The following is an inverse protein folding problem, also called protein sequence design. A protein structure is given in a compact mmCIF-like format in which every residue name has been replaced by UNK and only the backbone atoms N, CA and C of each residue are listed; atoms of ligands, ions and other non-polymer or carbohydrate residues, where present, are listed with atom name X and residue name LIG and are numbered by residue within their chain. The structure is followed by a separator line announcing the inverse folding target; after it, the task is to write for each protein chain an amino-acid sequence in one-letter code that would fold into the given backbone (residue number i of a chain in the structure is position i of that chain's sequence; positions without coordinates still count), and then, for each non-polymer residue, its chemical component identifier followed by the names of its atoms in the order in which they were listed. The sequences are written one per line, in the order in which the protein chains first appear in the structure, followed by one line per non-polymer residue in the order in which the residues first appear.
data_IF_176030024548
#
_entry.id   IF_176030024548
#
_cell.length_a   1.000
_cell.length_b   1.000
_cell.length_c   1.000
_cell.angle_alpha   90.00
_cell.angle_beta   90.00
_cell.angle_gamma   90.00
#
_symmetry.space_group_name_H-M   'P 1'
#
loop_
_entity.id
_entity.type
_entity.pdbx_description
1 polymer ?
#
# COMPACT_ATOMS: atom_id res chain seq x y z
N UNK A 1 -23.42 16.25 -12.40
CA UNK A 1 -22.44 15.07 -13.06
C UNK A 1 -21.40 15.69 -12.71
N UNK A 2 -20.97 17.20 -12.13
CA UNK A 2 -19.74 17.60 -11.31
C UNK A 2 -19.48 16.28 -10.00
N UNK A 3 -20.36 16.44 -9.14
CA UNK A 3 -19.95 15.53 -8.20
C UNK A 3 -20.04 14.00 -8.74
N UNK A 4 -20.41 13.55 -9.55
CA UNK A 4 -20.20 12.02 -9.95
C UNK A 4 -18.85 11.83 -9.99
N UNK A 5 -18.49 13.01 -11.06
CA UNK A 5 -17.22 13.47 -11.75
C UNK A 5 -16.11 13.29 -10.37
N UNK A 6 -16.43 13.75 -9.37
CA UNK A 6 -15.39 14.35 -8.45
C UNK A 6 -15.31 12.90 -7.66
N UNK A 7 -16.83 11.99 -6.86
CA UNK A 7 -16.35 10.65 -6.97
C UNK A 7 -15.48 9.53 -7.32
N UNK A 8 -15.92 9.12 -8.83
CA UNK A 8 -15.09 8.67 -9.83
C UNK A 8 -13.47 8.78 -10.17
N UNK A 9 -13.16 10.75 -10.10
CA UNK A 9 -12.07 10.73 -10.48
C UNK A 9 -10.82 10.01 -9.84
N UNK A 10 -10.94 9.73 -7.98
CA UNK A 10 -9.98 9.60 -7.26
C UNK A 10 -10.48 7.93 -7.24
N UNK A 11 -11.44 7.34 -7.53
CA UNK A 11 -11.31 5.83 -8.02
C UNK A 11 -10.47 5.79 -9.05
N UNK A 12 -10.80 6.10 -10.41
CA UNK A 12 -9.81 5.81 -11.55
C UNK A 12 -8.32 6.06 -10.98
N UNK A 13 -7.91 6.91 -10.31
CA UNK A 13 -6.66 7.12 -9.53
C UNK A 13 -5.97 5.52 -8.98
N UNK A 14 -6.95 5.38 -7.82
CA UNK A 14 -6.89 4.37 -7.01
C UNK A 14 -6.33 3.13 -7.92
N UNK A 15 -7.53 3.21 -8.95
CA UNK A 15 -7.38 1.63 -9.54
C UNK A 15 -5.63 1.47 -10.64
N UNK A 16 -5.45 2.92 -11.05
CA UNK A 16 -3.77 2.81 -12.06
C UNK A 16 -2.70 2.79 -10.77
N UNK A 17 -3.10 3.45 -9.16
CA UNK A 17 -1.94 3.21 -8.83
C UNK A 17 -1.67 1.74 -7.71
N UNK A 18 -3.11 0.93 -7.99
CA UNK A 18 -2.97 -0.49 -7.51
C UNK A 18 -2.44 -1.27 -8.42
N UNK A 19 -2.34 -0.61 -9.60
CA UNK A 19 -2.31 -1.83 -10.81
C UNK A 19 -1.14 -1.91 -11.55
N UNK A 20 -0.35 -0.47 -10.44
CA UNK A 20 1.12 -0.14 -10.93
C UNK A 20 2.39 -1.32 -10.41
N UNK A 21 3.25 -1.56 -10.97
CA UNK A 21 3.77 -3.06 -10.66
C UNK A 21 4.61 -3.19 -9.80
N UNK A 22 5.12 -1.77 -8.66
CA UNK A 22 5.77 -1.00 -8.16
C UNK A 22 4.66 -0.88 -6.58
N UNK A 23 3.30 -0.90 -6.93
CA UNK A 23 2.19 -0.35 -6.04
C UNK A 23 2.47 -1.53 -4.40
N UNK A 24 1.97 -1.09 -3.50
CA UNK A 24 2.17 -1.23 -2.13
C UNK A 24 1.18 -1.28 -1.45
N UNK A 25 0.83 -2.02 -0.44
CA UNK A 25 -0.25 -2.02 0.54
C UNK A 25 -0.31 -1.13 1.32
N UNK A 26 0.30 -0.05 1.26
CA UNK A 26 0.32 1.08 1.77
C UNK A 26 -0.10 2.10 1.06
N UNK A 27 0.18 2.23 -0.29
CA UNK A 27 -0.60 2.63 -1.18
C UNK A 27 -1.97 2.41 -1.85
N UNK A 28 -2.54 1.15 -1.40
CA UNK A 28 -3.78 0.98 -1.88
C UNK A 28 -4.79 1.28 -0.49
N UNK A 29 -4.18 1.60 1.11
CA UNK A 29 -4.63 2.07 1.82
C UNK A 29 -4.46 3.51 1.90
N UNK A 30 -3.84 4.19 1.19
CA UNK A 30 -3.74 5.27 1.12
C UNK A 30 -4.92 6.20 0.34
N UNK A 31 -4.78 5.32 -0.95
CA UNK A 31 -5.77 5.17 -2.04
C UNK A 31 -7.35 5.28 -1.62
N UNK A 32 -7.86 4.41 -0.51
CA UNK A 32 -8.44 3.92 -0.16
C UNK A 32 -9.36 5.41 0.52
N UNK A 33 -8.42 5.82 1.88
CA UNK A 33 -8.31 6.96 2.61
C UNK A 33 -8.53 8.03 1.54
N UNK A 34 -8.18 8.79 0.15
CA UNK A 34 -8.25 9.63 -0.47
C UNK A 34 -9.71 9.20 -1.25
N UNK A 35 -10.35 8.49 -1.23
CA UNK A 35 -11.66 7.89 -1.70
C UNK A 35 -12.64 8.43 -0.76
N UNK A 36 -11.63 7.43 0.54
CA UNK A 36 -12.87 8.47 1.65
C UNK A 36 -13.48 10.15 2.18
N UNK A 37 -12.33 10.36 1.78
CA UNK A 37 -11.72 12.12 2.24
C UNK A 37 -12.78 12.80 1.65
N UNK A 38 -12.69 12.18 -0.18
CA UNK A 38 -13.41 12.94 -0.98
C UNK A 38 -14.83 12.84 -0.64
N UNK A 39 -15.36 11.34 -0.75
CA UNK A 39 -16.98 11.08 -0.04
C UNK A 39 -16.94 11.68 0.95
N UNK A 40 -16.32 11.98 2.15
CA UNK A 40 -16.69 12.84 3.38
C UNK A 40 -16.74 14.19 3.11
N UNK A 41 -16.64 14.46 2.11
CA UNK A 41 -16.35 16.54 1.32
C UNK A 41 -17.45 16.84 0.50
N UNK A 42 -18.51 15.43 0.45
CA UNK A 42 -19.98 15.79 -0.49
C UNK A 42 -20.83 16.44 0.22
N UNK A 43 -21.72 17.12 -0.46
CA UNK A 43 -22.66 18.34 0.24
C UNK A 43 -23.62 17.32 1.20
N UNK A 44 -23.58 17.34 1.86
CA UNK A 44 -24.77 16.59 3.14
C UNK A 44 -26.17 16.90 2.43
N UNK A 45 -26.88 17.98 1.94
CA UNK A 45 -28.28 18.10 2.24
C UNK A 45 -28.78 17.64 0.57
N UNK A 46 -27.96 18.34 0.06
CA UNK A 46 -28.77 18.50 -1.80
C UNK A 46 -28.00 17.31 -2.33
N UNK A 47 -27.36 16.59 -2.37
CA UNK A 47 -26.90 15.25 -3.02
C UNK A 47 -27.06 13.54 -1.49
N UNK A 48 -27.95 14.18 -0.61
CA UNK A 48 -27.71 13.25 0.69
C UNK A 48 -28.01 11.99 0.63
N UNK A 49 -28.84 11.44 -0.30
CA UNK A 49 -28.97 9.75 -0.97
C UNK A 49 -28.02 9.51 -1.85
N UNK A 50 -27.25 10.20 -2.46
CA UNK A 50 -26.33 9.46 -3.33
C UNK A 50 -25.12 9.69 -2.32
N UNK A 51 -24.72 10.66 -1.37
CA UNK A 51 -23.87 10.74 -0.18
C UNK A 51 -23.67 9.17 0.39
N UNK A 52 -25.10 8.84 0.93
CA UNK A 52 -25.18 7.54 2.06
C UNK A 52 -24.75 6.38 0.59
N UNK A 53 -25.44 6.74 -0.73
CA UNK A 53 -24.98 5.70 -1.45
C UNK A 53 -23.79 5.48 -1.32
N UNK A 54 -22.80 6.29 -1.83
CA UNK A 54 -21.57 6.21 -1.70
C UNK A 54 -20.46 5.91 -0.27
N UNK A 55 -21.20 5.87 0.59
CA UNK A 55 -20.91 5.73 2.05
C UNK A 55 -21.39 3.91 1.90
N UNK A 56 -22.40 3.90 2.02
CA UNK A 56 -22.92 2.30 1.68
C UNK A 56 -21.73 1.37 1.28
N UNK A 57 -21.32 1.64 -0.30
CA UNK A 57 -21.15 1.11 -1.36
C UNK A 57 -19.11 1.19 -0.62
N UNK A 58 -18.93 2.31 -0.18
CA UNK A 58 -17.17 2.31 0.34
C UNK A 58 -16.83 1.71 1.55
N UNK A 59 -17.85 1.77 2.40
CA UNK A 59 -17.93 0.84 3.83
C UNK A 59 -17.77 -0.94 3.76
N UNK A 60 -18.84 -1.31 2.65
CA UNK A 60 -19.14 -2.46 2.49
C UNK A 60 -17.53 -2.84 1.81
N UNK A 61 -17.28 -2.25 0.64
CA UNK A 61 -15.81 -2.73 0.10
C UNK A 61 -14.36 -2.75 0.98
N UNK A 62 -14.49 -1.72 1.67
CA UNK A 62 -13.18 -1.36 2.74
C UNK A 62 -13.50 -2.62 3.70
N UNK A 63 -14.49 -3.07 4.21
CA UNK A 63 -14.54 -4.19 5.20
C UNK A 63 -13.55 -5.37 4.68
N UNK A 64 -14.03 -5.60 2.82
CA UNK A 64 -13.17 -6.74 2.34
C UNK A 64 -11.68 -5.91 2.54
N UNK A 65 -11.26 -5.16 2.49
CA UNK A 65 -9.86 -4.63 2.72
C UNK A 65 -9.33 -4.18 3.96
N UNK A 66 -10.24 -3.98 5.06
CA UNK A 66 -9.53 -3.21 5.96
C UNK A 66 -8.66 -4.85 7.10
N UNK A 67 -7.69 -5.09 6.71
CA UNK A 67 -6.66 -6.13 7.30
C UNK A 67 -6.02 -5.10 7.65
N UNK A 68 -5.10 -5.71 8.89
CA UNK A 68 -4.17 -4.85 9.74
C UNK A 68 -2.55 -4.48 9.22
N UNK A 69 -2.66 -5.91 7.98
CA UNK A 69 -1.43 -5.31 7.26
C UNK A 69 -1.06 -3.95 6.22
N UNK A 70 -2.46 -3.40 6.15
CA UNK A 70 -2.66 -2.85 5.50
C UNK A 70 -2.39 -1.22 6.11
N UNK A 71 -3.32 -1.29 7.38
CA UNK A 71 -2.78 0.04 8.63
C UNK A 71 -1.17 -0.14 8.98
N UNK A 72 -0.51 -1.08 9.23
CA UNK A 72 1.04 -1.69 9.15
C UNK A 72 1.82 -0.73 8.12
N UNK A 73 1.72 -1.39 7.17
CA UNK A 73 2.02 -0.67 5.49
C UNK A 73 2.19 0.98 5.64
N UNK A 74 0.64 1.24 6.04
CA UNK A 74 0.54 2.75 5.72
C UNK A 74 1.74 3.57 7.20
N UNK A 75 1.69 2.85 8.52
CA UNK A 75 2.97 3.22 9.40
C UNK A 75 4.05 3.22 8.89
N UNK A 76 4.17 1.90 8.67
CA UNK A 76 5.88 2.14 8.18
C UNK A 76 6.34 2.62 6.39
N UNK A 77 5.22 3.52 6.40
CA UNK A 77 5.44 4.19 5.22
C UNK A 77 6.34 5.37 5.45
N UNK A 78 7.47 5.84 4.76
CA UNK A 78 8.54 6.54 5.30
C UNK A 78 7.83 8.28 4.92
N UNK A 79 6.82 8.29 3.73
CA UNK A 79 6.53 9.66 3.47
C UNK A 79 5.24 9.59 4.88
N UNK A 80 4.27 9.15 4.86
CA UNK A 80 3.22 9.45 6.22
C UNK A 80 3.45 9.09 7.29
N UNK A 81 4.30 7.78 7.91
CA UNK A 81 4.72 7.80 9.15
C UNK A 81 3.18 7.45 10.23
N UNK A 82 2.24 7.15 9.58
CA UNK A 82 0.62 6.98 10.36
C UNK A 82 0.40 8.17 10.95
N UNK A 83 0.56 9.08 10.22
CA UNK A 83 0.40 10.66 10.08
C UNK A 83 -1.68 10.09 10.12
N UNK A 84 -2.22 10.99 10.91
CA UNK A 84 -3.67 11.07 10.79
C UNK A 84 -4.52 10.12 11.36
N UNK A 85 -3.26 9.15 11.72
CA UNK A 85 -3.67 7.87 12.84
C UNK A 85 -4.37 8.24 14.29
N UNK A 86 -5.50 7.82 14.94
CA UNK A 86 -6.41 8.40 15.45
C UNK A 86 -5.85 7.88 17.20
N UNK A 87 -6.15 8.43 18.50
CA UNK A 87 -5.91 7.91 19.31
C UNK A 87 -6.19 6.27 19.14
N UNK A 88 -5.09 5.41 20.30
CA UNK A 88 -5.30 3.98 20.13
C UNK A 88 -5.24 3.78 18.83
N UNK A 89 -5.24 3.72 18.05
CA UNK A 89 -4.81 3.20 16.75
C UNK A 89 -3.22 2.52 16.40
N UNK A 90 -2.45 3.30 16.84
CA UNK A 90 -1.07 2.55 17.61
C UNK A 90 -0.68 1.71 18.34
N UNK A 91 -1.76 1.18 19.05
CA UNK A 91 -1.76 -0.03 20.08
C UNK A 91 -1.84 -1.01 19.23
N UNK A 92 -3.31 -1.31 18.32
CA UNK A 92 -3.68 -2.19 17.31
C UNK A 92 -2.74 -2.33 16.25
N UNK A 93 -2.22 -1.29 15.66
CA UNK A 93 -0.88 -1.40 14.81
C UNK A 93 0.36 -2.14 15.08
N UNK A 94 0.54 -1.59 16.63
CA UNK A 94 1.94 -2.61 17.26
C UNK A 94 1.46 -3.95 17.83
N UNK A 95 0.37 -4.11 18.42
CA UNK A 95 -0.39 -5.75 18.36
C UNK A 95 0.06 -6.43 17.70
N UNK A 96 -0.34 -5.80 16.06
CA UNK A 96 -0.48 -6.78 14.93
C UNK A 96 0.56 -6.88 14.30
N UNK A 97 1.61 -5.89 14.85
CA UNK A 97 3.33 -6.11 14.27
C UNK A 97 3.77 -7.23 14.96
N UNK A 98 3.62 -7.18 16.10
CA UNK A 98 4.06 -8.08 16.99
C UNK A 98 3.39 -9.35 17.11
N UNK A 99 2.55 -9.89 17.08
CA UNK A 99 1.59 -11.05 16.65
C UNK A 99 2.48 -11.35 14.92
N UNK A 100 2.62 -10.78 14.35
CA UNK A 100 3.02 -11.08 12.79
C UNK A 100 4.41 -11.06 12.92
N UNK A 101 5.29 -10.76 13.77
CA UNK A 101 6.78 -11.23 14.16
C UNK A 101 6.59 -12.12 15.02
N UNK A 102 5.97 -12.87 16.33
CA UNK A 102 5.75 -13.90 16.89
C UNK A 102 5.41 -14.86 15.48
N UNK A 103 4.20 -14.35 14.53
CA UNK A 103 3.89 -15.89 14.09
C UNK A 103 5.16 -16.06 12.97
N UNK A 104 6.58 -15.02 12.45
CA UNK A 104 7.30 -15.73 12.16
C UNK A 104 9.06 -16.31 13.07
N UNK A 105 8.19 -16.96 13.98
CA UNK A 105 9.07 -17.76 15.14
C UNK A 105 10.27 -16.80 16.10
N UNK A 106 9.79 -15.10 16.46
CA UNK A 106 10.73 -14.82 16.80
C UNK A 106 10.49 -14.56 18.53
N UNK A 107 11.55 -14.33 19.08
CA UNK A 107 11.56 -14.41 20.44
C UNK A 107 10.84 -13.07 21.00
N UNK A 108 10.47 -13.49 22.48
CA UNK A 108 9.90 -11.75 23.16
C UNK A 108 10.42 -11.07 23.27
N UNK A 109 11.82 -11.16 23.61
CA UNK A 109 13.45 -10.19 23.39
C UNK A 109 12.92 -9.29 22.17
N UNK A 110 13.13 -10.04 20.97
CA UNK A 110 13.08 -9.19 20.15
C UNK A 110 11.76 -8.48 19.57
N UNK A 111 10.63 -9.04 20.26
CA UNK A 111 9.52 -8.49 19.87
C UNK A 111 9.09 -7.20 20.65
N UNK A 112 10.02 -6.93 21.96
CA UNK A 112 9.89 -5.84 22.70
C UNK A 112 11.00 -4.78 22.01
N UNK A 113 12.03 -5.25 21.82
CA UNK A 113 13.14 -4.39 20.57
C UNK A 113 12.19 -4.12 19.47
N UNK A 114 11.57 -4.64 18.87
CA UNK A 114 10.73 -4.42 17.44
C UNK A 114 9.18 -2.83 17.73
N UNK A 115 8.79 -3.21 18.90
CA UNK A 115 8.54 -2.24 19.51
C UNK A 115 8.73 -1.06 19.98
N UNK A 116 9.95 -1.10 20.42
CA UNK A 116 10.88 -0.34 21.10
C UNK A 116 11.01 0.61 19.65
N UNK A 117 11.67 0.22 18.34
CA UNK A 117 12.03 0.82 17.61
C UNK A 117 10.58 1.42 16.86
N UNK A 118 9.13 0.79 16.80
CA UNK A 118 8.14 1.04 16.09
C UNK A 118 7.51 2.40 16.84
N UNK A 119 7.94 2.40 18.22
CA UNK A 119 7.97 4.20 18.89
C UNK A 119 8.47 5.47 18.58
N UNK A 120 9.77 4.20 18.43
CA UNK A 120 11.12 5.73 18.20
C UNK A 120 10.85 6.53 16.75
N UNK A 121 10.39 5.30 15.64
CA UNK A 121 9.61 5.55 14.28
C UNK A 121 8.76 6.81 14.76
N UNK A 122 7.55 6.33 15.41
CA UNK A 122 6.20 7.05 15.41
C UNK A 122 6.38 8.61 15.97
N UNK A 123 7.46 8.27 17.31
CA UNK A 123 7.64 9.88 17.51
C UNK A 123 8.93 10.72 17.32
N UNK A 124 9.58 10.40 15.88
CA UNK A 124 10.22 10.81 14.90
C UNK A 124 11.59 11.32 15.76
N UNK A 125 11.86 10.48 16.88
CA UNK A 125 12.95 10.98 17.90
C UNK A 125 14.33 10.84 17.31
N UNK A 126 15.51 12.21 16.90
CA UNK A 126 16.52 12.50 15.94
C UNK A 126 18.01 11.99 16.74
N UNK A 127 18.08 11.78 17.53
CA UNK A 127 19.26 10.87 18.17
C UNK A 127 18.67 9.87 19.02
N UNK A 128 19.33 8.50 18.61
CA UNK A 128 18.98 7.28 19.65
C UNK A 128 20.54 6.72 20.20
N UNK A 129 20.70 6.67 21.25
CA UNK A 129 22.22 6.41 21.80
C UNK A 129 23.27 7.25 21.12
N UNK A 130 23.21 8.82 21.13
CA UNK A 130 24.18 9.44 20.79
C UNK A 130 24.50 9.64 18.98
N UNK A 131 23.56 8.72 18.76
CA UNK A 131 23.70 8.66 17.25
C UNK A 131 22.80 9.34 16.44
N UNK A 132 22.57 10.10 15.37
CA UNK A 132 21.19 10.10 14.71
C UNK A 132 20.65 8.64 13.93
N UNK A 133 19.32 8.83 14.14
CA UNK A 133 18.51 8.24 14.02
C UNK A 133 17.85 8.21 12.62
N UNK A 134 18.31 7.21 11.82
CA UNK A 134 18.42 7.10 10.47
C UNK A 134 16.36 6.91 10.22
N UNK A 135 15.71 6.29 10.76
CA UNK A 135 14.01 6.47 10.29
C UNK A 135 14.22 8.09 10.59
N UNK A 136 14.43 8.99 11.05
CA UNK A 136 13.90 10.31 10.51
C UNK A 136 14.76 10.77 9.35
N UNK A 137 15.56 9.90 8.42
CA UNK A 137 16.05 10.12 6.87
C UNK A 137 14.98 10.95 5.98
N UNK A 138 15.17 11.95 5.46
CA UNK A 138 14.19 12.59 4.45
C UNK A 138 13.65 11.64 3.43
N UNK A 139 12.63 11.25 2.98
CA UNK A 139 11.85 10.59 1.76
C UNK A 139 11.11 11.35 1.08
N UNK A 140 11.57 11.24 -0.49
CA UNK A 140 11.01 12.45 -1.82
C UNK A 140 10.05 11.23 -1.99
N UNK A 141 8.70 11.38 -2.70
CA UNK A 141 8.07 10.71 -2.94
C UNK A 141 8.02 10.97 -4.68
N UNK A 142 7.92 9.99 -5.04
CA UNK A 142 7.98 9.78 -6.62
C UNK A 142 9.50 9.35 -7.08
N UNK A 143 10.62 10.19 -6.54
CA UNK A 143 12.02 9.34 -6.52
C UNK A 143 12.17 8.05 -5.79
N UNK A 144 11.78 7.99 -4.59
CA UNK A 144 12.42 7.53 -3.53
C UNK A 144 11.12 6.05 -3.67
N UNK A 145 11.80 4.76 -3.53
CA UNK A 145 10.33 3.41 -3.15
C UNK A 145 10.87 3.32 -2.02
N UNK A 146 9.39 2.94 -1.06
CA UNK A 146 9.68 2.71 0.38
C UNK A 146 10.32 1.42 0.66
N UNK A 147 10.33 0.68 0.03
CA UNK A 147 11.79 -0.46 0.16
C UNK A 147 13.21 -0.18 -0.29
N UNK A 148 13.49 0.74 -1.32
CA UNK A 148 14.45 1.55 -0.71
C UNK A 148 15.19 2.42 -0.02
N UNK A 149 14.11 2.85 0.91
CA UNK A 149 14.49 3.77 1.83
C UNK A 149 14.31 3.13 2.87
N UNK A 150 13.84 1.96 3.17
CA UNK A 150 13.81 0.91 4.07
C UNK A 150 15.78 0.26 4.45
N UNK A 151 16.19 -0.37 3.12
CA UNK A 151 17.25 -0.98 2.83
C UNK A 151 18.27 0.49 3.23
N UNK A 152 18.61 1.58 3.01
CA UNK A 152 19.59 2.74 3.57
C UNK A 152 19.35 3.15 5.15
N UNK A 153 18.15 2.41 5.89
CA UNK A 153 18.25 2.72 7.50
C UNK A 153 19.36 1.63 8.00
N UNK A 154 20.13 2.29 8.20
CA UNK A 154 21.43 0.98 9.24
C UNK A 154 20.98 1.00 10.50
N UNK A 155 20.47 0.34 10.86
CA UNK A 155 20.12 0.40 12.58
C UNK A 155 20.05 -1.28 13.47
N UNK A 156 21.43 -1.17 14.10
CA UNK A 156 21.53 -2.67 15.01
C UNK A 156 20.79 -2.55 16.54
N UNK A 157 20.06 -3.56 16.63
CA UNK A 157 19.49 -4.48 15.66
C UNK A 157 18.33 -3.60 14.54
N UNK A 158 17.93 -4.51 13.40
CA UNK A 158 17.14 -4.23 12.43
C UNK A 158 15.88 -4.57 12.61
N UNK A 159 15.46 -4.89 13.53
CA UNK A 159 13.85 -5.29 13.41
C UNK A 159 12.90 -5.10 12.84
N UNK A 160 12.37 -3.54 13.19
CA UNK A 160 11.45 -3.14 12.15
C UNK A 160 12.03 -3.10 10.61
N UNK A 161 13.10 -2.46 10.01
CA UNK A 161 13.15 -2.46 8.67
C UNK A 161 13.27 -3.92 8.28
N UNK A 162 13.77 -4.98 8.94
CA UNK A 162 13.24 -6.18 8.76
C UNK A 162 11.78 -6.47 8.22
N UNK A 163 11.09 -6.00 9.64
CA UNK A 163 9.83 -6.19 9.01
C UNK A 163 8.94 -5.33 7.90
N UNK A 164 9.28 -4.01 7.84
CA UNK A 164 9.25 -3.20 6.65
C UNK A 164 9.54 -3.82 5.67
N UNK A 165 10.79 -4.13 5.41
CA UNK A 165 11.01 -4.87 3.85
C UNK A 165 10.38 -5.98 3.70
N UNK A 166 9.86 -6.88 4.59
CA UNK A 166 8.59 -7.87 3.74
C UNK A 166 7.13 -7.61 3.62
N UNK A 167 7.03 -6.61 4.47
CA UNK A 167 5.68 -6.02 4.17
C UNK A 167 5.47 -4.86 2.69
N UNK A 168 6.33 -4.42 2.69
CA UNK A 168 6.83 -3.69 1.06
C UNK A 168 7.01 -4.41 0.47
N UNK A 169 7.13 -5.98 0.58
CA UNK A 169 7.52 -7.17 -0.92
C UNK A 169 6.34 -7.53 -1.26
N UNK A 170 4.96 -7.60 -0.30
CA UNK A 170 3.77 -7.77 -1.20
C UNK A 170 3.06 -6.93 -1.98
N UNK A 171 2.89 -7.79 -3.34
CA UNK A 171 1.62 -6.92 -4.23
C UNK A 171 0.57 -7.26 -3.44
N UNK A 172 0.13 -6.06 -3.80
CA UNK A 172 -1.70 -5.96 -3.61
C UNK A 172 -2.69 -6.40 -4.37
N UNK A 173 -2.18 -6.25 -5.92
CA UNK A 173 -2.62 -6.55 -7.10
C UNK A 173 -2.19 -8.03 -7.94
N UNK A 174 -3.30 -8.21 -8.55
CA UNK A 174 -2.95 -9.85 -8.99
C UNK A 174 -2.79 -9.33 -10.82
N UNK A 175 -2.91 -7.39 -10.94
CA UNK A 175 -3.22 -6.70 -12.23
C UNK A 175 -1.60 -7.15 -13.17
N UNK A 176 -0.38 -7.42 -12.13
CA UNK A 176 0.80 -7.81 -13.09
C UNK A 176 1.11 -9.25 -13.57
N UNK A 177 -0.20 -10.40 -13.01
CA UNK A 177 -0.33 -11.17 -13.18
C UNK A 177 -1.53 -11.68 -14.58
N UNK A 178 -2.21 -10.64 -14.44
CA UNK A 178 -3.03 -10.61 -15.27
C UNK A 178 -3.04 -10.15 -16.66
N UNK A 179 -1.93 -8.68 -16.64
CA UNK A 179 -1.18 -8.53 -17.90
C UNK A 179 -0.46 -9.33 -18.39
N UNK A 180 0.21 -10.27 -17.73
CA UNK A 180 0.92 -11.34 -18.32
C UNK A 180 0.48 -12.41 -19.34
N UNK A 181 -0.72 -13.17 -18.30
CA UNK A 181 -1.63 -13.87 -18.83
C UNK A 181 -2.54 -13.54 -20.18
N UNK A 182 -2.83 -12.43 -20.51
CA UNK A 182 -3.60 -11.53 -21.10
C UNK A 182 -2.41 -11.45 -22.50
N UNK A 183 -1.08 -11.45 -22.20
CA UNK A 183 -0.31 -10.99 -22.91
C UNK A 183 0.18 -13.14 -23.83
N UNK A 184 -0.41 -13.93 -22.99
CA UNK A 184 -0.05 -15.12 -23.07
C UNK A 184 -1.44 -15.68 -23.72
N UNK A 185 -2.58 -15.39 -23.80
CA UNK A 185 -4.22 -14.81 -24.38
C UNK A 185 -3.98 -15.42 -25.70
N UNK A 186 -2.93 -14.67 -26.52
CA UNK A 186 -2.95 -15.43 -28.00
C UNK A 186 -2.52 -16.97 -28.39
N UNK A 187 -1.43 -17.09 -27.38
CA UNK A 187 -0.87 -18.34 -27.60
C UNK A 187 -1.82 -19.80 -26.85
N UNK A 188 -2.84 -19.60 -25.91
CA UNK A 188 -3.61 -20.18 -25.18
C UNK A 188 -4.94 -20.17 -26.28
N UNK A 189 -5.64 -18.90 -26.41
CA UNK A 189 -6.83 -18.83 -27.11
C UNK A 189 -6.84 -19.44 -28.66
N UNK A 190 -6.19 -17.93 -29.45
CA UNK A 190 -6.34 -18.07 -30.96
C UNK A 190 -5.66 -19.09 -31.56
N UNK A 191 -4.23 -19.52 -31.09
CA UNK A 191 -3.53 -20.54 -32.00
C UNK A 191 -3.78 -21.87 -31.29
N UNK A 192 -4.62 -22.30 -30.12
CA UNK A 192 -4.90 -23.67 -29.61
C UNK A 192 -3.87 -24.37 -29.55
N UNK A 193 -2.91 -24.11 -28.72
CA UNK A 193 -1.98 -24.42 -28.86
C UNK A 193 -1.80 -25.81 -27.77
N UNK A 194 -2.00 -27.24 -27.89
CA UNK A 194 -1.30 -27.94 -26.83
C UNK A 194 -0.33 -28.11 -26.24
N UNK A 195 0.00 -26.94 -25.55
CA UNK A 195 1.29 -27.03 -24.81
C UNK A 195 0.85 -27.09 -23.26
N UNK A 196 1.85 -28.25 -22.93
CA UNK A 196 1.70 -28.50 -21.51
C UNK A 196 2.02 -27.49 -20.21
N UNK A 197 1.92 -27.28 -19.12
CA UNK A 197 1.89 -26.37 -18.36
C UNK A 197 3.44 -25.64 -18.31
N UNK A 198 4.35 -26.93 -17.70
CA UNK A 198 6.00 -26.17 -17.81
C UNK A 198 6.39 -25.96 -19.15
N UNK A 199 5.96 -26.12 -20.63
CA UNK A 199 6.15 -25.22 -21.48
C UNK A 199 5.93 -23.96 -21.42
N UNK A 200 4.74 -23.79 -21.05
CA UNK A 200 4.01 -22.34 -21.20
C UNK A 200 4.87 -21.41 -20.18
N UNK A 201 5.03 -22.47 -18.78
CA UNK A 201 5.66 -21.59 -17.81
C UNK A 201 6.99 -21.06 -18.21
N UNK A 202 7.91 -22.12 -18.79
CA UNK A 202 9.26 -21.43 -19.66
C UNK A 202 9.09 -20.54 -20.72
N UNK A 203 7.94 -20.77 -21.72
CA UNK A 203 7.91 -19.65 -22.93
C UNK A 203 7.44 -18.32 -22.23
N UNK A 204 6.41 -17.91 -20.69
CA UNK A 204 6.27 -16.80 -19.95
C UNK A 204 7.24 -16.48 -19.33
N UNK A 205 8.32 -17.26 -18.88
CA UNK A 205 9.94 -16.65 -17.91
C UNK A 205 10.41 -16.19 -19.11
N UNK A 206 10.90 -16.58 -20.23
CA UNK A 206 11.43 -16.33 -21.44
C UNK A 206 10.85 -14.79 -22.27
N UNK A 207 9.89 -15.42 -21.96
CA UNK A 207 9.07 -14.02 -22.39
C UNK A 207 9.26 -12.96 -21.46
N UNK A 208 8.80 -12.52 -20.70
CA UNK A 208 9.33 -11.82 -19.44
C UNK A 208 10.47 -10.94 -19.66
N UNK A 209 11.69 -11.99 -19.35
CA UNK A 209 12.94 -11.87 -19.20
C UNK A 209 13.58 -11.00 -20.69
N UNK A 210 12.39 -11.44 -22.07
CA UNK A 210 13.19 -10.70 -23.31
C UNK A 210 12.73 -9.34 -22.61
N UNK A 211 11.42 -9.19 -22.26
CA UNK A 211 10.83 -7.73 -22.39
C UNK A 211 11.58 -7.13 -21.45
N UNK A 212 11.73 -7.37 -19.90
CA UNK A 212 12.93 -6.73 -18.92
C UNK A 212 14.25 -6.24 -19.33
N UNK A 213 14.71 -7.27 -20.73
CA UNK A 213 16.73 -6.89 -20.85
C UNK A 213 15.87 -6.43 -22.61
N UNK A 214 15.18 -5.83 -23.30
CA UNK A 214 14.82 -5.46 -24.39
C UNK A 214 15.11 -3.98 -24.27
N UNK A 215 15.13 -3.05 -23.26
CA UNK A 215 15.88 -1.59 -23.13
C UNK A 215 17.08 -1.57 -22.84
N UNK A 216 17.88 -2.79 -21.76
CA UNK A 216 19.06 -2.39 -22.15
C UNK A 216 19.56 -3.11 -22.59
N UNK A 217 19.43 -3.97 -23.96
CA UNK A 217 20.17 -4.64 -24.80
C UNK A 217 19.84 -3.43 -26.02
N UNK A 218 18.79 -2.86 -26.07
CA UNK A 218 18.95 -1.47 -27.14
C UNK A 218 19.91 -0.83 -27.08
N UNK A 219 19.87 -0.30 -26.01
CA UNK A 219 21.31 0.74 -25.30
C UNK A 219 22.62 0.30 -25.82
N UNK A 220 22.71 -1.09 -26.23
CA UNK A 220 23.43 -1.57 -26.83
C UNK A 220 24.21 -2.33 -28.26
N UNK A 221 22.97 -2.17 -28.72
CA UNK A 221 22.66 -2.84 -30.16
C UNK A 221 22.37 -1.39 -31.19
N UNK A 222 22.82 -0.49 -31.36
CA UNK A 222 22.37 0.22 -32.52
C UNK A 222 23.20 -0.46 -33.79
N UNK A 223 22.66 -0.76 -34.36
CA UNK A 223 22.38 -0.79 -36.23
C UNK A 223 21.25 -1.22 -36.81
N UNK A 224 20.81 -0.59 -37.63
CA UNK A 224 19.69 -0.24 -38.93
C UNK A 224 18.42 0.21 -38.60
N UNK A 225 17.71 0.28 -37.68
CA UNK A 225 16.13 0.68 -37.12
C UNK A 225 16.34 1.63 -36.19
N UNK A 226 15.11 3.08 -36.15
CA UNK A 226 15.18 3.84 -35.56
C UNK A 226 15.24 3.29 -34.51
N UNK A 227 15.67 4.10 -32.74
CA UNK A 227 14.61 3.26 -31.66
C UNK A 227 13.40 3.43 -31.57
N UNK A 228 12.86 5.11 -31.95
CA UNK A 228 11.63 5.50 -31.95
C UNK A 228 10.65 4.56 -32.91
N UNK A 229 11.00 3.89 -34.04
CA UNK A 229 10.43 3.30 -35.06
C UNK A 229 10.29 2.06 -34.48
N UNK A 230 11.03 1.23 -33.87
CA UNK A 230 10.83 0.24 -33.58
C UNK A 230 9.95 0.22 -31.99
N UNK A 231 10.67 1.13 -31.23
CA UNK A 231 9.65 1.48 -30.32
C UNK A 231 8.12 1.57 -30.57
N UNK A 232 7.78 2.05 -31.35
CA UNK A 232 6.68 2.26 -31.92
C UNK A 232 6.21 0.85 -32.93
N UNK A 233 6.56 0.53 -33.23
CA UNK A 233 6.50 -0.71 -33.71
C UNK A 233 5.72 -2.03 -32.52
N UNK A 234 6.84 -2.00 -31.64
CA UNK A 234 6.98 -2.75 -30.21
C UNK A 234 4.99 -2.21 -29.49
N UNK A 235 5.32 -1.17 -28.98
CA UNK A 235 3.95 -0.41 -28.63
C UNK A 235 2.72 -0.81 -29.59
N UNK A 236 2.77 -0.51 -31.05
CA UNK A 236 1.75 -0.44 -32.13
C UNK A 236 1.21 -1.94 -31.96
N UNK A 237 2.71 -2.71 -32.03
CA UNK A 237 1.75 -4.34 -32.42
C UNK A 237 1.35 -4.80 -30.78
N UNK A 238 1.69 -4.50 -29.64
CA UNK A 238 2.18 -4.35 -27.98
C UNK A 238 0.29 -3.98 -28.19
N UNK A 239 -0.28 -2.51 -28.55
CA UNK A 239 -1.78 -2.06 -28.26
C UNK A 239 -2.29 -2.98 -29.43
N UNK A 240 -1.98 -2.99 -30.37
CA UNK A 240 -3.16 -4.22 -31.49
C UNK A 240 -3.27 -5.44 -30.42
N UNK A 241 -2.25 -5.85 -29.42
CA UNK A 241 -2.25 -6.95 -28.31
C UNK A 241 -3.24 -6.79 -27.28
N UNK A 242 -3.31 -5.79 -26.64
CA UNK A 242 -4.26 -4.98 -25.83
C UNK A 242 -5.34 -4.85 -25.68
N UNK A 243 -5.69 -3.91 -27.16
CA UNK A 243 -6.84 -3.53 -27.65
C UNK A 243 -8.02 -5.16 -27.92
N UNK A 244 -7.11 -5.65 -28.61
CA UNK A 244 -7.95 -7.23 -28.85
C UNK A 244 -8.29 -8.31 -27.59
N UNK A 245 -7.64 -7.96 -26.81
CA UNK A 245 -8.00 -8.50 -25.07
C UNK A 245 -9.12 -8.16 -24.27
N UNK A 246 -9.32 -6.14 -24.93
CA UNK A 246 -10.37 -5.40 -24.14
C UNK A 246 -11.70 -5.52 -24.57
N UNK A 247 -11.57 -5.94 -26.14
CA UNK A 247 -13.21 -6.33 -26.69
C UNK A 247 -13.74 -7.62 -26.06
N UNK A 248 -13.45 -8.60 -25.96
CA UNK A 248 -13.86 -9.70 -25.00
C UNK A 248 -14.88 -9.69 -23.82
N UNK A 249 -13.98 -9.02 -22.75
CA UNK A 249 -14.93 -8.52 -21.51
C UNK A 249 -16.03 -7.26 -21.76
N UNK A 250 -16.77 -7.39 -22.08
CA UNK A 250 -17.73 -6.69 -21.84
C UNK A 250 -18.92 -7.58 -21.66
N UNK A 251 -18.89 -8.24 -19.98
CA UNK A 251 -19.75 -8.76 -19.28
C UNK A 251 -20.75 -7.47 -19.28
N UNK A 252 -21.58 -7.66 -19.63
CA UNK A 252 -23.28 -7.07 -19.17
C UNK A 252 -23.68 -7.09 -18.07
N UNK A 253 -23.20 -6.42 -16.95
CA UNK A 253 -23.55 -6.29 -15.97
C UNK A 253 -24.81 -5.38 -15.78
N UNK A 254 -26.19 -6.59 -15.97
CA UNK A 254 -26.85 -5.51 -15.41
C UNK A 254 -27.23 -4.70 -14.02
N UNK A 255 -26.69 -3.38 -14.54
CA UNK A 255 -26.60 -2.28 -13.32
C UNK A 255 -28.16 -2.18 -12.77
N UNK A 256 -28.74 -2.38 -11.40
CA UNK A 256 -30.43 -2.24 -11.04
C UNK A 256 -30.50 -0.28 -11.56
N UNK A 257 -31.60 -0.11 -11.83
CA UNK A 257 -31.89 1.08 -11.76
C UNK A 257 -31.83 1.81 -10.74
N UNK A 258 -31.01 2.43 -9.90
CA UNK A 258 -30.62 3.54 -9.17
C UNK A 258 -31.73 4.39 -8.80
N UNK A 259 -32.77 4.60 -9.20
CA UNK A 259 -34.01 5.33 -9.34
C UNK A 259 -34.48 5.39 -8.18
N UNK A 260 -35.21 4.53 -8.18
CA UNK A 260 -36.14 3.60 -7.03
C UNK A 260 -36.03 4.18 -5.69
N UNK A 261 -35.04 4.60 -4.87
CA UNK A 261 -34.91 4.51 -3.48
C UNK A 261 -33.77 5.94 -2.94
N UNK A 262 -34.08 7.22 -3.11
CA UNK A 262 -33.87 8.29 -2.73
C UNK A 262 -35.10 9.16 -1.17
N UNK A 263 -35.06 7.74 -0.78
CA UNK A 263 -35.66 8.57 0.88
C UNK A 263 -35.18 9.63 1.19
N UNK A 264 -35.81 11.14 1.34
CA UNK A 264 -35.01 12.13 2.00
C UNK A 264 -34.89 12.02 3.90
N UNK A 265 -35.15 10.68 3.97
CA UNK A 265 -35.06 10.81 5.25
C UNK A 265 -34.30 10.04 6.06
N UNK A 266 -33.53 9.14 5.09
CA UNK A 266 -32.16 8.33 5.75
C UNK A 266 -31.40 9.23 6.80
N UNK A 267 -31.09 8.55 8.06
CA UNK A 267 -30.08 8.44 9.03
C UNK A 267 -28.23 8.86 7.83
N UNK A 268 -27.83 9.73 8.65
CA UNK A 268 -26.78 10.33 8.11
C UNK A 268 -25.64 9.33 8.26
N UNK A 269 -25.28 8.80 7.02
CA UNK A 269 -24.09 7.70 7.40
C UNK A 269 -22.81 8.38 7.71
N UNK A 270 -21.88 7.60 8.46
CA UNK A 270 -20.43 7.60 8.65
C UNK A 270 -19.36 6.17 7.63
N UNK A 271 -18.08 7.00 6.88
CA UNK A 271 -17.55 6.18 6.99
C UNK A 271 -17.09 5.71 8.21
N UNK A 272 -16.35 4.00 7.73
CA UNK A 272 -15.94 3.21 9.29
C UNK A 272 -14.39 3.28 9.29
N UNK A 273 -13.78 4.01 8.27
CA UNK A 273 -12.68 4.25 8.09
C UNK A 273 -12.19 5.63 9.26
N UNK A 274 -13.32 6.28 9.41
CA UNK A 274 -13.02 7.28 10.46
C UNK A 274 -12.81 7.32 11.29
N UNK A 275 -13.16 5.92 11.84
CA UNK A 275 -12.87 5.38 13.55
C UNK A 275 -11.58 5.27 13.59
N UNK A 276 -10.51 5.03 12.69
CA UNK A 276 -9.16 4.68 12.50
C UNK A 276 -8.32 6.50 12.13
N UNK A 277 -8.77 6.89 11.25
CA UNK A 277 -8.28 8.24 10.28
C UNK A 277 -8.84 9.50 10.80
N UNK A 278 -7.90 10.37 11.00
CA UNK A 278 -8.58 11.72 11.10
C UNK A 278 -8.23 12.31 9.46
N UNK A 279 -9.37 12.86 8.90
CA UNK A 279 -9.13 13.24 7.28
C UNK A 279 -9.07 14.80 7.53
N UNK A 280 -8.80 15.17 8.67
CA UNK A 280 -8.44 16.86 8.30
C UNK A 280 -6.79 16.47 9.08
N UNK A 281 -6.54 15.57 8.76
CA UNK A 281 -4.73 15.75 8.93
C UNK A 281 -4.43 16.54 7.37
N UNK A 282 -2.75 16.95 7.49
CA UNK A 282 -2.22 17.40 6.59
C UNK A 282 -1.57 16.54 5.69
N UNK A 283 -1.81 15.46 5.22
CA UNK A 283 -1.68 14.07 4.67
C UNK A 283 -2.84 14.51 3.11
N UNK A 284 -3.75 15.23 3.57
CA UNK A 284 -4.88 14.81 2.85
C UNK A 284 -4.99 16.43 2.28
N UNK A 285 -3.88 17.25 2.96
CA UNK A 285 -4.13 18.70 2.69
C UNK A 285 -2.66 19.37 2.47
N UNK A 286 -2.10 18.75 1.70
CA UNK A 286 -0.90 19.17 0.82
C UNK A 286 -0.59 20.68 0.83
N UNK A 287 -0.19 21.29 1.70
CA UNK A 287 0.68 22.04 1.83
C UNK A 287 1.74 22.44 3.36
N UNK A 288 2.93 21.97 2.99
CA UNK A 288 3.77 21.46 4.59
C UNK A 288 4.55 23.12 5.11
N UNK A 289 4.39 22.47 6.34
CA UNK A 289 6.16 22.56 6.92
C UNK A 289 6.06 22.36 8.52
N UNK A 290 7.52 21.36 8.42
CA UNK A 290 7.67 21.38 9.61
C UNK A 290 8.04 22.22 10.76
N UNK A 291 8.17 21.95 12.14
CA UNK A 291 8.92 22.00 13.22
C UNK A 291 8.51 21.66 14.69
N UNK A 292 8.97 20.47 15.44
CA UNK A 292 9.97 20.79 16.33
C UNK A 292 9.50 20.47 17.68
N UNK A 293 9.87 19.46 18.50
CA UNK A 293 10.73 20.15 20.18
C UNK A 293 11.18 18.51 20.57
N UNK A 294 12.42 18.51 21.29
CA UNK A 294 13.10 17.19 21.80
C UNK A 294 12.96 16.95 23.26
N UNK A 295 12.70 16.07 23.63
CA UNK A 295 13.52 15.64 24.97
C UNK A 295 13.92 14.49 25.06
N UNK A 296 15.24 13.85 25.68
CA UNK A 296 16.31 12.77 25.61
C UNK A 296 16.42 11.68 27.07
N UNK A 297 16.40 10.39 26.57
CA UNK A 297 17.25 10.01 27.72
C UNK A 297 17.96 8.66 27.34
N UNK A 298 18.73 7.84 27.49
CA UNK A 298 19.76 6.56 27.06
C UNK A 298 19.26 5.47 27.82
N UNK A 299 19.67 4.66 27.72
CA UNK A 299 20.10 3.38 27.78
C UNK A 299 20.51 2.28 27.05
N UNK A 300 22.00 1.71 26.63
CA UNK A 300 22.12 0.73 25.47
C UNK A 300 22.32 -0.62 26.77
N UNK A 301 21.68 -1.77 26.07
CA UNK A 301 22.26 -3.21 26.41
C UNK A 301 21.84 -4.12 25.16
N UNK A 302 22.97 -4.59 25.39
CA UNK A 302 23.17 -5.68 24.27
C UNK A 302 22.52 -6.77 24.77
N UNK A 303 22.26 -8.02 23.56
CA UNK A 303 22.85 -9.11 24.17
C UNK A 303 21.52 -10.48 23.42
N UNK A 304 22.33 -11.59 22.78
CA UNK A 304 21.43 -12.80 22.43
C UNK A 304 20.44 -13.37 22.59
N UNK A 305 20.41 -13.87 21.41
CA UNK A 305 19.30 -15.04 21.38
C UNK A 305 19.20 -16.27 22.21
N UNK A 306 18.07 -16.16 23.01
CA UNK A 306 17.66 -17.90 23.19
C UNK A 306 15.89 -17.98 23.70
N UNK A 307 15.80 -18.95 23.84
CA UNK A 307 14.35 -19.80 23.82
C UNK A 307 12.82 -19.75 23.82
N UNK A 308 12.01 -19.73 22.96
CA UNK A 308 10.72 -20.00 22.22
C UNK A 308 9.98 -19.95 23.50
N UNK A 309 8.64 -19.18 24.54
CA UNK A 309 7.81 -19.14 24.95
C UNK A 309 6.53 -18.48 24.08
N UNK A 310 5.31 -18.88 23.72
CA UNK A 310 4.35 -18.29 23.69
C UNK A 310 3.94 -17.26 24.27
N UNK A 311 4.23 -15.86 23.67
CA UNK A 311 4.22 -14.56 24.90
C UNK A 311 2.67 -13.76 24.02
N UNK A 312 2.26 -13.16 25.15
CA UNK A 312 1.02 -12.36 24.82
C UNK A 312 1.20 -10.82 24.10
N UNK A 313 1.51 -10.65 23.03
CA UNK A 313 1.96 -9.17 22.86
C UNK A 313 1.21 -7.78 23.27
N UNK A 314 -0.32 -8.33 23.70
CA UNK A 314 -1.05 -7.32 23.94
C UNK A 314 -0.49 -6.85 25.39
N UNK A 315 -0.01 -8.10 26.24
CA UNK A 315 0.69 -7.71 27.64
C UNK A 315 2.01 -6.67 27.53
N UNK A 316 2.52 -6.74 26.57
CA UNK A 316 3.91 -5.97 26.02
C UNK A 316 3.71 -4.91 25.40
N UNK A 317 2.54 -4.23 25.22
CA UNK A 317 2.19 -3.27 24.36
C UNK A 317 1.54 -2.32 25.74
N UNK A 318 0.61 -3.11 26.15
CA UNK A 318 0.44 -2.26 27.34
C UNK A 318 1.47 -1.80 28.63
N UNK A 319 2.34 -2.81 28.75
CA UNK A 319 3.60 -2.67 29.94
C UNK A 319 4.36 -1.27 28.99
N UNK A 320 4.69 -1.36 28.19
CA UNK A 320 5.35 -0.03 27.10
C UNK A 320 4.19 1.57 27.16
N UNK A 321 2.42 1.09 27.26
CA UNK A 321 2.12 2.26 27.17
C UNK A 321 2.07 2.77 28.87
N UNK A 322 2.41 1.92 30.01
CA UNK A 322 2.45 2.37 31.36
C UNK A 322 3.43 3.05 31.41
N UNK A 323 4.51 3.34 31.00
CA UNK A 323 5.67 4.11 31.08
C UNK A 323 5.47 5.23 30.73
N UNK A 324 4.29 5.63 30.05
CA UNK A 324 4.10 7.04 29.25
C UNK A 324 3.21 7.64 30.79
N UNK A 325 2.55 7.55 31.60
CA UNK A 325 1.76 7.69 32.65
C UNK A 325 2.66 8.33 33.57
N UNK A 326 3.73 8.55 34.00
CA UNK A 326 4.67 8.58 35.13
C UNK A 326 5.56 9.52 35.03
#
# INVERSE_FOLDING_TARGET
MQHLSEVLFPIKNAILAVEAANSTLADAYVNLMKIAAVIQNLPADEYKGFRNHCIKKFNHRFEEFNDPAYQLAFFLHPAYKGAGLKFGAFSLIANYAGELWQKMGKSKKSCEKLLAQMRIYKEQIRIVNGKPNPYVAPYTIGSDTPLMWWNTCEVKPNYLQRLAIKLFSITPSSAACERMFSSLGWLYGKCRTRLEIDKLEGLAKVYRFNLSTAAEKFHKTQTEISPETMKNIAETVFNEFEEEAFLEESENAELPNPAEHLYTNEQDLNLDISNMINFQSSIFNSNGNNNEHEESSDDESSDEDDEDDEYDVNEIVISIERMQCT
#
